data_IF_768429045163
#
_entry.id   IF_768429045163
#
_cell.length_a   1.000
_cell.length_b   1.000
_cell.length_c   1.000
_cell.angle_alpha   90.00
_cell.angle_beta   90.00
_cell.angle_gamma   90.00
#
_symmetry.space_group_name_H-M   'P 1'
#
loop_
_entity.id
_entity.type
_entity.pdbx_description
1 polymer ?
#
# COMPACT_ATOMS: atom_id res chain seq x y z
N UNK A 1 -9.46 -4.77 -26.59
CA UNK A 1 -10.72 -4.95 -25.89
C UNK A 1 -11.03 -3.76 -25.45
N UNK A 2 -12.58 -3.31 -25.22
CA UNK A 2 -13.16 -1.59 -25.14
C UNK A 2 -13.15 -1.39 -23.86
N UNK A 3 -12.93 -0.38 -23.59
CA UNK A 3 -13.65 0.82 -22.97
C UNK A 3 -12.89 2.47 -22.54
N UNK A 4 -13.78 3.23 -23.61
CA UNK A 4 -13.32 4.52 -23.37
C UNK A 4 -14.63 5.00 -22.91
N UNK A 5 -13.98 5.59 -21.60
CA UNK A 5 -14.93 6.74 -21.22
C UNK A 5 -14.56 8.43 -20.81
N UNK A 6 -14.76 9.12 -21.53
CA UNK A 6 -14.81 9.85 -20.99
C UNK A 6 -16.12 10.88 -20.36
N UNK A 7 -16.64 12.06 -19.74
CA UNK A 7 -16.90 13.04 -20.01
C UNK A 7 -16.06 14.63 -19.96
N UNK A 8 -16.47 15.42 -20.92
CA UNK A 8 -16.89 16.23 -20.83
C UNK A 8 -17.54 17.20 -19.66
N UNK A 9 -16.89 17.96 -19.51
CA UNK A 9 -17.41 19.26 -18.57
C UNK A 9 -17.43 20.71 -19.57
N UNK A 10 -18.43 21.08 -19.96
CA UNK A 10 -18.35 22.40 -20.77
C UNK A 10 -19.01 23.67 -19.84
N UNK A 11 -18.84 24.91 -19.84
CA UNK A 11 -19.82 25.85 -19.20
C UNK A 11 -20.57 25.58 -18.44
N UNK A 12 -20.77 26.78 -17.55
CA UNK A 12 -21.82 27.63 -17.32
C UNK A 12 -21.16 28.96 -16.84
N UNK A 13 -21.16 30.09 -17.26
CA UNK A 13 -21.14 31.42 -17.04
C UNK A 13 -21.91 31.83 -17.13
N UNK A 14 -22.84 32.66 -16.20
CA UNK A 14 -24.08 33.33 -16.07
C UNK A 14 -23.58 34.61 -15.77
N UNK A 15 -23.50 35.46 -16.25
CA UNK A 15 -23.88 37.12 -16.22
C UNK A 15 -25.44 37.15 -16.48
N UNK A 16 -26.31 37.56 -15.69
CA UNK A 16 -26.81 38.56 -15.84
C UNK A 16 -27.33 39.92 -14.85
N UNK A 17 -27.10 41.36 -15.14
CA UNK A 17 -27.67 42.34 -14.52
C UNK A 17 -29.00 41.96 -14.82
N UNK A 18 -29.91 42.67 -14.05
CA UNK A 18 -31.18 43.41 -14.05
C UNK A 18 -31.37 44.69 -13.33
N UNK A 19 -31.69 45.66 -13.77
CA UNK A 19 -32.76 46.84 -13.19
C UNK A 19 -32.98 47.57 -11.77
N UNK A 20 -32.40 48.41 -11.95
CA UNK A 20 -32.71 49.73 -11.89
C UNK A 20 -34.57 49.57 -11.19
N UNK A 21 -35.04 50.79 -9.86
CA UNK A 21 -35.94 51.60 -9.85
C UNK A 21 -35.68 53.09 -9.25
N UNK A 22 -35.94 53.67 -9.97
CA UNK A 22 -36.13 55.03 -9.57
C UNK A 22 -37.78 54.85 -8.71
N UNK A 23 -37.41 56.00 -7.69
CA UNK A 23 -38.92 56.38 -7.27
C UNK A 23 -38.52 57.88 -6.69
N UNK A 24 -38.64 58.65 -7.83
CA UNK A 24 -39.08 60.19 -7.11
C UNK A 24 -40.39 60.21 -6.18
N UNK A 25 -40.21 61.13 -5.58
CA UNK A 25 -41.26 62.06 -4.87
C UNK A 25 -41.07 63.30 -4.61
N UNK A 26 -41.45 64.55 -5.51
CA UNK A 26 -41.15 65.90 -4.94
C UNK A 26 -42.64 66.21 -4.51
N UNK A 27 -42.83 67.40 -4.29
CA UNK A 27 -43.61 67.98 -3.59
C UNK A 27 -44.12 68.48 -2.15
N UNK A 28 -44.02 69.70 -1.44
CA UNK A 28 -44.65 70.26 -0.08
C UNK A 28 -44.52 71.18 -0.29
N UNK A 29 -44.50 72.62 -0.09
CA UNK A 29 -44.31 74.03 -0.27
C UNK A 29 -45.57 74.34 1.05
N UNK A 30 -45.42 74.55 1.70
CA UNK A 30 -46.43 74.57 3.31
C UNK A 30 -45.89 75.90 4.17
N UNK A 31 -46.88 76.61 3.82
CA UNK A 31 -47.07 77.99 4.50
C UNK A 31 -46.72 77.81 6.01
N UNK A 32 -46.02 78.72 6.83
CA UNK A 32 -45.80 78.93 8.12
C UNK A 32 -46.86 79.60 8.44
N UNK A 33 -47.57 79.20 9.16
CA UNK A 33 -48.67 79.63 9.95
C UNK A 33 -48.10 79.87 11.61
N UNK A 34 -48.21 81.23 11.97
CA UNK A 34 -47.90 81.21 13.65
C UNK A 34 -48.69 80.50 14.58
N UNK A 35 -47.97 79.90 15.29
CA UNK A 35 -49.07 79.21 16.06
C UNK A 35 -48.06 79.92 17.73
N UNK A 36 -48.84 80.65 18.22
CA UNK A 36 -48.12 81.48 19.88
C UNK A 36 -48.40 80.20 20.64
N UNK A 37 -47.17 79.85 20.85
CA UNK A 37 -47.07 78.94 21.87
C UNK A 37 -47.00 79.47 23.22
N UNK A 38 -47.74 79.77 24.36
CA UNK A 38 -47.20 80.28 25.32
C UNK A 38 -47.12 79.05 25.97
N UNK A 39 -46.03 78.93 26.20
CA UNK A 39 -45.15 78.04 27.27
C UNK A 39 -45.30 78.17 28.66
N UNK A 40 -45.53 77.38 29.57
CA UNK A 40 -45.94 77.58 31.02
C UNK A 40 -44.61 77.50 31.81
N UNK A 41 -43.33 78.49 31.98
CA UNK A 41 -42.25 78.13 32.74
C UNK A 41 -42.71 77.98 34.27
N UNK A 42 -41.94 76.40 34.30
CA UNK A 42 -41.96 76.23 35.75
C UNK A 42 -41.12 74.52 35.79
N UNK A 43 -39.87 74.39 36.29
CA UNK A 43 -39.29 73.77 36.86
C UNK A 43 -39.65 72.49 37.33
N UNK A 44 -39.09 71.15 37.47
CA UNK A 44 -38.88 70.20 38.30
C UNK A 44 -39.62 69.73 39.07
N UNK A 45 -40.37 68.56 38.55
CA UNK A 45 -39.63 67.53 39.97
C UNK A 45 -40.82 66.42 39.45
N UNK A 46 -40.40 65.14 39.36
CA UNK A 46 -40.71 63.63 39.59
C UNK A 46 -42.04 62.96 39.86
N UNK A 47 -42.66 62.53 39.13
CA UNK A 47 -43.41 61.24 38.57
C UNK A 47 -44.82 61.59 38.85
N UNK A 48 -46.16 61.10 38.11
CA UNK A 48 -47.35 60.79 38.63
C UNK A 48 -48.72 61.41 37.52
N UNK A 49 -48.62 61.12 36.81
CA UNK A 49 -50.11 61.71 36.42
C UNK A 49 -50.44 62.90 35.36
N UNK A 50 -50.28 63.10 33.96
CA UNK A 50 -51.07 63.69 33.64
C UNK A 50 -52.77 64.11 33.63
N UNK A 51 -52.99 64.81 34.72
CA UNK A 51 -54.63 65.17 33.79
C UNK A 51 -54.70 66.13 32.34
N UNK A 52 -55.59 65.63 31.87
CA UNK A 52 -55.44 66.65 30.19
C UNK A 52 -56.34 67.87 30.70
N UNK A 53 -55.50 69.04 30.83
CA UNK A 53 -56.40 70.03 30.78
C UNK A 53 -56.91 70.47 29.59
N UNK A 54 -58.17 70.04 29.57
CA UNK A 54 -59.08 70.46 28.39
C UNK A 54 -58.91 72.29 28.01
N UNK A 55 -58.57 72.85 27.29
CA UNK A 55 -58.71 74.35 27.03
C UNK A 55 -60.11 74.04 25.79
N UNK A 56 -60.69 74.50 26.36
CA UNK A 56 -62.03 74.74 25.46
C UNK A 56 -61.70 76.30 25.01
N UNK A 57 -61.46 76.58 23.94
CA UNK A 57 -61.20 77.49 22.80
C UNK A 57 -62.86 77.77 22.42
N UNK A 58 -63.43 78.31 23.51
CA UNK A 58 -65.04 78.92 22.22
C UNK A 58 -64.78 80.69 21.48
N UNK A 59 -64.76 80.42 20.49
CA UNK A 59 -65.28 81.49 19.35
C UNK A 59 -66.45 82.39 19.92
N UNK A 60 -66.73 83.41 20.56
CA UNK A 60 -68.03 84.25 20.23
C UNK A 60 -67.36 85.42 19.47
N UNK A 61 -68.38 85.39 18.72
CA UNK A 61 -68.95 86.69 18.33
C UNK A 61 -69.50 87.58 18.94
N UNK A 62 -69.13 88.84 19.17
CA UNK A 62 -69.67 89.75 19.14
C UNK A 62 -71.18 90.20 19.69
N UNK A 63 -72.51 89.21 19.54
CA UNK A 63 -73.83 90.28 19.49
C UNK A 63 -74.99 89.83 21.03
N UNK A 64 -74.94 90.80 21.87
CA UNK A 64 -75.37 90.68 22.71
C UNK A 64 -76.93 90.16 22.32
N UNK A 65 -77.32 88.96 22.79
CA UNK A 65 -78.49 88.66 24.12
C UNK A 65 -78.01 87.77 24.67
N UNK A 66 -78.10 87.60 26.03
CA UNK A 66 -77.95 86.59 26.86
C UNK A 66 -78.85 85.31 26.87
N UNK A 67 -78.32 84.36 26.13
CA UNK A 67 -78.99 82.92 26.00
C UNK A 67 -78.48 82.08 26.72
N UNK A 68 -79.13 82.17 27.80
CA UNK A 68 -79.00 80.78 28.77
C UNK A 68 -78.35 79.73 28.07
N UNK A 69 -76.96 79.23 28.07
CA UNK A 69 -76.33 78.53 27.33
C UNK A 69 -76.84 77.14 27.96
N UNK A 70 -77.71 76.30 27.23
CA UNK A 70 -78.46 75.25 28.01
C UNK A 70 -77.64 74.12 28.36
N UNK A 71 -77.51 73.79 29.87
CA UNK A 71 -76.59 73.13 30.61
C UNK A 71 -76.35 71.94 30.20
N UNK A 72 -77.42 71.04 29.85
CA UNK A 72 -77.42 70.00 29.26
C UNK A 72 -76.72 70.07 27.85
N UNK A 73 -76.35 70.63 27.14
CA UNK A 73 -75.89 70.77 25.55
C UNK A 73 -74.45 71.03 26.10
N UNK A 74 -73.71 71.42 27.01
CA UNK A 74 -72.34 71.25 27.75
C UNK A 74 -72.10 70.48 28.18
N UNK A 75 -73.09 69.88 28.95
CA UNK A 75 -72.76 68.22 29.76
C UNK A 75 -72.69 67.36 28.56
N UNK A 76 -73.43 67.55 27.19
CA UNK A 76 -73.28 66.41 26.30
C UNK A 76 -72.15 66.71 25.56
N UNK A 77 -71.30 67.61 25.25
CA UNK A 77 -70.33 68.15 24.49
C UNK A 77 -69.17 67.89 25.07
N UNK A 78 -69.15 67.66 26.90
CA UNK A 78 -68.42 67.41 27.94
C UNK A 78 -67.85 65.67 27.82
N UNK A 79 -69.16 65.14 27.55
CA UNK A 79 -69.49 63.55 27.59
C UNK A 79 -68.42 63.29 26.76
N UNK A 80 -68.96 63.71 24.96
CA UNK A 80 -68.36 63.47 23.89
C UNK A 80 -67.14 63.49 24.06
N UNK A 81 -66.25 64.45 24.41
CA UNK A 81 -64.93 65.27 24.22
C UNK A 81 -64.38 64.13 25.34
N UNK A 82 -65.36 63.18 25.90
CA UNK A 82 -64.70 62.40 26.81
C UNK A 82 -64.60 61.27 26.48
N UNK A 83 -65.55 61.03 25.73
CA UNK A 83 -65.31 59.54 24.86
C UNK A 83 -64.38 59.34 23.98
N UNK A 84 -64.56 60.45 23.20
CA UNK A 84 -63.74 60.80 21.92
C UNK A 84 -62.10 60.85 22.52
N UNK A 85 -61.54 61.48 23.70
CA UNK A 85 -60.27 61.44 24.31
C UNK A 85 -59.97 60.28 24.52
N UNK A 86 -60.76 59.29 25.55
CA UNK A 86 -60.77 58.21 25.73
C UNK A 86 -60.25 56.91 24.12
N UNK A 87 -61.21 57.00 23.39
CA UNK A 87 -60.95 56.36 22.24
C UNK A 87 -59.45 56.64 21.54
N UNK A 88 -59.22 58.30 21.53
CA UNK A 88 -58.31 58.04 20.97
C UNK A 88 -56.59 57.96 21.95
N UNK A 89 -56.76 57.48 23.15
CA UNK A 89 -56.28 57.43 24.08
C UNK A 89 -55.95 55.93 23.89
N UNK A 90 -57.45 55.16 23.86
CA UNK A 90 -57.32 53.51 23.75
C UNK A 90 -55.95 53.45 21.91
N UNK A 91 -56.42 54.02 21.15
CA UNK A 91 -55.80 54.28 19.89
C UNK A 91 -54.53 53.70 19.74
N UNK A 92 -53.57 55.70 20.61
CA UNK A 92 -52.54 55.97 21.14
C UNK A 92 -52.24 54.52 21.88
N UNK A 93 -52.86 53.79 22.89
CA UNK A 93 -52.14 52.68 23.17
C UNK A 93 -51.69 51.29 22.47
N UNK A 94 -52.73 50.92 21.32
CA UNK A 94 -52.45 50.36 20.37
C UNK A 94 -51.50 50.66 19.32
N UNK A 95 -51.88 51.56 18.90
CA UNK A 95 -50.54 52.14 17.78
C UNK A 95 -49.17 51.52 19.36
N UNK A 96 -48.62 52.57 20.13
CA UNK A 96 -47.48 51.92 20.63
C UNK A 96 -47.40 50.52 21.21
N UNK A 97 -47.81 49.57 21.61
CA UNK A 97 -48.25 48.33 21.59
C UNK A 97 -47.99 47.55 20.55
N UNK A 98 -48.33 48.22 19.12
CA UNK A 98 -47.91 47.44 17.51
C UNK A 98 -46.91 48.04 17.32
N UNK A 99 -46.08 49.06 17.60
CA UNK A 99 -44.48 49.34 17.32
C UNK A 99 -44.17 48.62 18.26
N UNK A 100 -44.30 48.87 19.36
CA UNK A 100 -43.28 47.67 20.07
C UNK A 100 -43.17 46.39 19.98
N UNK A 101 -44.38 45.98 19.78
CA UNK A 101 -44.15 44.04 18.59
C UNK A 101 -43.75 44.43 17.18
N UNK A 102 -43.88 45.37 16.28
CA UNK A 102 -42.85 45.65 15.34
C UNK A 102 -41.45 45.70 15.71
N UNK A 103 -40.94 46.71 16.83
CA UNK A 103 -39.41 46.94 17.19
C UNK A 103 -38.64 45.49 17.12
N UNK A 104 -39.97 44.41 18.22
CA UNK A 104 -39.15 42.85 18.81
C UNK A 104 -39.24 42.40 17.52
N UNK A 105 -40.20 42.44 16.43
CA UNK A 105 -40.28 41.29 15.25
C UNK A 105 -39.09 41.81 14.65
N UNK A 106 -38.85 43.01 13.94
CA UNK A 106 -37.77 43.54 13.57
C UNK A 106 -36.03 43.13 14.36
N UNK A 107 -35.66 43.27 15.43
CA UNK A 107 -35.23 42.93 16.57
C UNK A 107 -34.89 41.38 16.36
N UNK A 108 -35.87 40.26 15.85
CA UNK A 108 -35.99 39.08 15.90
C UNK A 108 -35.24 38.62 14.78
N UNK A 109 -35.96 39.03 13.47
CA UNK A 109 -35.16 39.41 12.27
C UNK A 109 -34.04 39.31 12.01
N UNK A 110 -33.42 40.55 12.41
CA UNK A 110 -32.35 41.09 12.41
C UNK A 110 -31.00 40.08 12.76
N UNK A 111 -31.89 39.68 14.03
CA UNK A 111 -30.78 38.37 14.84
C UNK A 111 -30.50 37.24 13.64
N UNK A 112 -31.91 36.65 13.70
CA UNK A 112 -32.08 35.42 12.54
C UNK A 112 -31.30 35.54 11.24
N UNK A 113 -31.37 36.87 10.96
CA UNK A 113 -30.48 37.11 9.54
C UNK A 113 -29.18 37.30 10.28
N UNK A 114 -28.19 37.33 11.21
CA UNK A 114 -27.18 37.89 11.62
C UNK A 114 -26.23 36.08 11.37
N UNK A 115 -27.03 35.40 12.05
CA UNK A 115 -27.25 34.26 12.49
C UNK A 115 -27.13 32.96 10.91
N UNK A 116 -27.66 33.64 10.00
CA UNK A 116 -27.74 32.69 8.95
C UNK A 116 -26.65 33.64 8.19
N UNK A 117 -26.24 34.33 8.10
CA UNK A 117 -25.45 35.26 7.23
C UNK A 117 -23.77 34.49 7.98
N UNK A 118 -22.93 34.25 9.15
CA UNK A 118 -22.89 33.36 9.62
C UNK A 118 -22.64 32.22 9.53
N UNK A 119 -23.67 31.33 9.24
CA UNK A 119 -23.66 30.02 9.27
C UNK A 119 -23.72 30.00 7.60
N UNK A 120 -23.97 30.58 6.64
CA UNK A 120 -23.10 30.68 5.01
C UNK A 120 -21.60 30.82 5.16
N UNK A 121 -21.52 31.84 5.99
CA UNK A 121 -19.79 32.10 5.86
C UNK A 121 -19.22 30.94 6.36
N UNK A 122 -19.49 30.13 7.47
CA UNK A 122 -18.87 28.69 7.94
C UNK A 122 -19.13 28.00 7.13
N UNK A 123 -20.20 27.55 6.39
CA UNK A 123 -20.47 26.56 5.66
C UNK A 123 -19.44 26.70 4.24
N UNK A 124 -19.48 28.15 3.81
CA UNK A 124 -18.26 28.37 2.46
C UNK A 124 -16.62 28.12 2.62
N UNK A 125 -15.90 28.36 4.20
CA UNK A 125 -15.42 28.02 4.42
C UNK A 125 -14.60 26.47 4.74
N UNK A 126 -15.70 26.13 4.88
CA UNK A 126 -15.53 24.10 5.33
C UNK A 126 -15.30 23.77 3.53
N UNK A 127 -16.18 23.88 2.94
CA UNK A 127 -16.06 23.95 1.60
C UNK A 127 -14.77 24.10 0.94
N UNK A 128 -14.35 25.82 1.04
CA UNK A 128 -12.77 25.89 0.77
C UNK A 128 -12.00 24.73 1.31
N UNK A 129 -11.76 24.66 2.09
CA UNK A 129 -11.05 23.34 2.74
C UNK A 129 -11.13 21.74 2.27
N UNK A 130 -12.29 21.96 2.18
CA UNK A 130 -13.00 20.51 1.38
C UNK A 130 -11.90 20.13 0.23
N UNK A 131 -12.63 21.65 -0.56
CA UNK A 131 -12.13 21.43 -1.60
C UNK A 131 -10.31 21.15 -2.18
N UNK A 132 -9.88 22.07 -1.36
CA UNK A 132 -8.34 21.92 -0.92
C UNK A 132 -8.03 20.40 -0.59
N UNK A 133 -8.71 20.14 0.40
CA UNK A 133 -8.34 18.34 0.67
C UNK A 133 -8.42 17.60 -0.74
N UNK A 134 -9.23 18.11 -1.16
CA UNK A 134 -9.99 17.31 -2.79
C UNK A 134 -8.98 17.29 -3.49
N UNK A 135 -7.93 18.62 -3.84
CA UNK A 135 -7.48 18.82 -4.90
C UNK A 135 -5.97 18.06 -4.65
N UNK A 136 -5.75 18.25 -3.27
CA UNK A 136 -4.30 17.66 -2.95
C UNK A 136 -4.54 15.67 -2.97
N UNK A 137 -5.51 15.40 -2.80
CA UNK A 137 -5.79 14.27 -2.82
C UNK A 137 -5.72 13.84 -4.03
N UNK A 138 -6.26 14.34 -5.39
CA UNK A 138 -6.39 13.92 -6.43
C UNK A 138 -4.82 14.19 -7.12
N UNK A 139 -4.35 15.16 -7.05
CA UNK A 139 -2.95 15.67 -6.85
C UNK A 139 -1.78 14.46 -6.38
N UNK A 140 -2.39 13.89 -5.58
CA UNK A 140 -1.62 12.57 -4.89
C UNK A 140 -2.07 11.48 -5.84
N UNK A 141 -3.27 11.04 -6.01
CA UNK A 141 -3.47 9.77 -6.90
C UNK A 141 -3.11 9.74 -8.23
N UNK A 142 -2.95 11.14 -9.08
CA UNK A 142 -2.13 11.59 -10.29
C UNK A 142 -0.53 10.70 -10.27
N UNK A 143 0.04 10.93 -9.28
CA UNK A 143 1.43 10.88 -8.62
C UNK A 143 1.53 9.38 -8.78
N UNK A 144 0.54 8.69 -8.26
CA UNK A 144 0.36 7.41 -7.75
C UNK A 144 0.26 6.65 -9.26
N UNK A 145 -0.68 7.19 -9.77
CA UNK A 145 -0.90 6.46 -11.19
C UNK A 145 0.59 6.45 -11.96
N UNK A 146 0.84 8.06 -12.12
CA UNK A 146 2.44 7.72 -12.99
C UNK A 146 3.35 6.61 -12.30
N UNK A 147 3.70 6.44 -11.33
CA UNK A 147 4.61 5.86 -10.28
C UNK A 147 4.69 4.44 -10.57
N UNK A 148 3.17 4.15 -10.94
CA UNK A 148 2.71 2.95 -11.47
C UNK A 148 3.22 2.29 -12.80
N UNK A 149 2.49 3.41 -13.30
CA UNK A 149 2.81 2.97 -15.35
C UNK A 149 4.08 3.22 -15.24
N UNK A 150 4.83 3.44 -14.83
CA UNK A 150 6.71 3.40 -14.47
C UNK A 150 7.01 2.00 -14.03
N UNK A 151 6.49 1.99 -13.01
CA UNK A 151 6.94 0.56 -12.52
C UNK A 151 6.46 -1.14 -13.44
N UNK A 152 5.50 -0.94 -14.04
CA UNK A 152 4.56 -1.38 -14.77
C UNK A 152 5.53 -1.64 -16.34
N UNK A 153 5.88 -0.56 -17.07
CA UNK A 153 7.04 -0.54 -17.82
C UNK A 153 8.45 -1.46 -17.83
N UNK A 154 8.89 -0.95 -16.01
CA UNK A 154 10.11 -2.09 -16.05
C UNK A 154 9.67 -3.34 -15.99
N UNK A 155 8.37 -3.90 -15.43
CA UNK A 155 8.07 -5.54 -15.43
C UNK A 155 8.31 -5.42 -16.58
N UNK A 156 7.46 -5.25 -17.30
CA UNK A 156 7.18 -5.63 -18.98
C UNK A 156 8.71 -6.26 -19.16
N UNK A 157 10.07 -4.95 -19.75
CA UNK A 157 11.13 -5.29 -20.15
C UNK A 157 11.89 -6.42 -19.41
N UNK A 158 11.27 -6.82 -17.89
CA UNK A 158 12.32 -7.87 -17.01
C UNK A 158 11.53 -8.62 -17.70
N UNK A 159 9.97 -9.32 -17.66
CA UNK A 159 9.21 -10.27 -18.02
C UNK A 159 9.70 -10.28 -19.82
N UNK A 160 9.85 -9.80 -20.67
CA UNK A 160 10.29 -9.84 -21.89
C UNK A 160 11.40 -10.14 -22.14
N UNK A 161 12.75 -10.25 -20.78
CA UNK A 161 14.10 -10.42 -21.11
C UNK A 161 14.16 -12.03 -20.44
N UNK A 162 13.43 -12.02 -19.61
CA UNK A 162 13.08 -13.79 -18.64
C UNK A 162 12.52 -14.35 -19.62
N UNK A 163 11.83 -14.22 -20.56
CA UNK A 163 11.14 -15.20 -21.77
C UNK A 163 12.02 -15.46 -22.86
N UNK A 164 12.67 -14.48 -22.57
CA UNK A 164 13.48 -14.68 -24.01
C UNK A 164 15.05 -15.68 -23.75
N UNK A 165 15.31 -15.13 -22.10
CA UNK A 165 16.35 -16.42 -21.40
C UNK A 165 16.10 -17.41 -21.52
N UNK A 166 14.37 -17.60 -21.39
CA UNK A 166 13.86 -19.17 -21.00
C UNK A 166 14.03 -19.95 -22.18
N UNK A 167 13.70 -19.23 -23.65
CA UNK A 167 13.84 -19.85 -24.89
C UNK A 167 14.82 -20.18 -25.55
N UNK A 168 16.31 -19.21 -24.84
CA UNK A 168 17.79 -19.81 -25.25
C UNK A 168 17.92 -21.19 -24.21
N UNK A 169 17.82 -21.12 -23.29
CA UNK A 169 18.43 -21.74 -22.36
C UNK A 169 17.42 -23.15 -23.26
N UNK A 170 15.81 -23.17 -23.05
CA UNK A 170 15.79 -24.74 -23.95
C UNK A 170 15.91 -25.14 -25.01
N UNK A 171 16.29 -24.05 -25.76
CA UNK A 171 17.24 -24.58 -26.82
C UNK A 171 18.36 -25.15 -27.17
N UNK A 172 19.00 -24.87 -26.01
CA UNK A 172 20.30 -25.71 -25.57
C UNK A 172 19.94 -26.84 -24.65
N UNK A 173 19.09 -27.13 -24.25
CA UNK A 173 18.74 -27.93 -23.81
C UNK A 173 18.42 -29.05 -24.38
N UNK A 174 17.66 -28.60 -25.13
CA UNK A 174 17.28 -29.36 -27.05
C UNK A 174 18.14 -30.13 -27.49
N UNK A 175 19.23 -28.84 -27.97
CA UNK A 175 20.47 -29.58 -28.39
C UNK A 175 21.26 -30.51 -28.07
N UNK A 176 21.42 -30.43 -26.35
CA UNK A 176 22.19 -31.15 -25.93
C UNK A 176 21.88 -32.37 -25.42
N UNK A 177 20.18 -32.54 -25.21
CA UNK A 177 19.42 -33.86 -25.42
C UNK A 177 19.72 -34.60 -26.76
N UNK A 178 19.56 -33.81 -27.57
CA UNK A 178 19.98 -34.71 -28.81
C UNK A 178 21.38 -35.18 -29.00
N UNK A 179 22.20 -34.39 -28.43
CA UNK A 179 23.66 -35.01 -28.79
C UNK A 179 24.16 -36.19 -27.79
N UNK A 180 23.14 -36.19 -26.55
CA UNK A 180 23.52 -37.12 -25.52
C UNK A 180 22.50 -38.47 -26.40
N UNK A 181 20.94 -38.34 -27.05
CA UNK A 181 20.45 -39.18 -27.58
C UNK A 181 21.59 -40.22 -28.58
N UNK A 182 22.47 -39.73 -29.39
CA UNK A 182 22.85 -39.69 -30.04
C UNK A 182 24.33 -40.32 -29.70
N UNK A 183 24.99 -39.82 -28.45
CA UNK A 183 25.86 -40.29 -27.46
C UNK A 183 25.32 -42.32 -27.39
N UNK A 184 24.37 -41.96 -26.90
CA UNK A 184 23.51 -43.65 -25.86
C UNK A 184 23.55 -44.41 -26.83
N UNK A 185 23.04 -44.13 -28.63
CA UNK A 185 23.15 -44.89 -29.73
C UNK A 185 24.39 -45.68 -29.37
N UNK A 186 25.18 -44.70 -29.83
CA UNK A 186 26.71 -45.03 -30.31
C UNK A 186 27.15 -46.24 -29.24
N UNK A 187 27.16 -45.79 -28.59
CA UNK A 187 27.51 -46.63 -27.13
C UNK A 187 26.42 -47.91 -26.84
N UNK A 188 25.45 -48.24 -26.73
CA UNK A 188 24.83 -49.58 -27.36
C UNK A 188 25.52 -50.32 -28.45
N UNK A 189 25.70 -49.70 -29.61
CA UNK A 189 26.25 -50.50 -30.84
C UNK A 189 27.63 -50.74 -30.47
N UNK A 190 28.38 -50.36 -29.32
CA UNK A 190 29.79 -50.35 -29.10
C UNK A 190 29.59 -51.62 -27.50
N UNK A 191 28.55 -51.66 -27.22
CA UNK A 191 28.32 -52.52 -26.36
C UNK A 191 28.01 -53.99 -26.52
N UNK A 192 27.32 -53.65 -27.38
CA UNK A 192 26.29 -55.16 -28.79
C UNK A 192 27.74 -55.96 -29.41
N UNK A 193 29.06 -54.80 -29.81
CA UNK A 193 30.17 -55.26 -30.23
C UNK A 193 31.23 -55.69 -29.35
N UNK A 194 31.04 -55.62 -28.47
CA UNK A 194 32.41 -56.16 -27.62
C UNK A 194 31.82 -57.49 -26.55
N UNK A 195 30.06 -57.28 -26.62
CA UNK A 195 29.57 -58.70 -25.86
C UNK A 195 30.00 -59.34 -27.11
N UNK A 196 29.80 -59.46 -28.94
CA UNK A 196 29.78 -60.25 -29.29
C UNK A 196 31.76 -61.00 -29.93
N UNK A 197 32.59 -59.74 -29.12
CA UNK A 197 34.60 -60.18 -29.36
C UNK A 197 34.34 -61.12 -28.04
N UNK A 198 33.71 -60.82 -26.82
CA UNK A 198 34.13 -61.56 -25.24
C UNK A 198 33.62 -62.89 -25.57
N UNK A 199 32.06 -63.58 -25.99
CA UNK A 199 31.88 -64.31 -26.45
C UNK A 199 32.74 -65.17 -27.52
N UNK A 200 33.09 -64.87 -28.22
CA UNK A 200 33.74 -65.46 -29.48
C UNK A 200 35.23 -65.62 -28.86
N UNK A 201 35.73 -65.06 -27.80
CA UNK A 201 37.34 -65.13 -27.03
C UNK A 201 36.41 -66.08 -26.12
N UNK A 202 35.95 -66.47 -25.36
CA UNK A 202 35.45 -67.18 -24.33
C UNK A 202 35.30 -69.04 -25.30
N UNK A 203 34.54 -68.46 -26.44
CA UNK A 203 34.42 -70.01 -27.53
C UNK A 203 35.90 -70.27 -27.75
N UNK A 204 36.99 -69.08 -28.57
CA UNK A 204 38.68 -70.11 -28.50
C UNK A 204 39.11 -70.35 -27.23
N UNK A 205 39.23 -69.74 -25.44
CA UNK A 205 40.02 -70.09 -24.64
C UNK A 205 39.26 -71.88 -24.44
N UNK A 206 38.00 -71.78 -24.53
CA UNK A 206 37.42 -73.16 -24.20
C UNK A 206 37.62 -74.39 -25.23
N UNK A 207 38.23 -74.15 -26.65
CA UNK A 207 38.33 -75.06 -27.37
C UNK A 207 39.60 -74.82 -27.27
N UNK A 208 40.94 -74.06 -26.69
CA UNK A 208 42.22 -74.23 -26.20
C UNK A 208 42.23 -74.92 -24.73
N UNK A 209 41.94 -76.24 -24.63
CA UNK A 209 42.09 -76.25 -23.37
C UNK A 209 43.66 -76.73 -23.39
N UNK A 210 44.49 -76.18 -22.87
CA UNK A 210 45.70 -76.34 -22.94
C UNK A 210 46.37 -76.95 -22.25
N UNK A 211 46.30 -78.47 -22.47
CA UNK A 211 47.29 -79.07 -21.69
C UNK A 211 48.76 -78.66 -21.50
N UNK A 212 49.10 -78.50 -20.42
CA UNK A 212 50.59 -78.48 -20.34
C UNK A 212 51.17 -79.49 -21.08
N UNK A 213 52.35 -78.74 -21.43
CA UNK A 213 52.91 -79.65 -22.15
C UNK A 213 53.89 -81.05 -21.91
N UNK A 214 54.31 -81.82 -22.19
CA UNK A 214 54.78 -82.70 -21.92
C UNK A 214 55.77 -82.44 -20.68
N UNK A 215 55.91 -82.99 -19.59
CA UNK A 215 57.28 -82.33 -18.85
C UNK A 215 57.32 -82.54 -17.68
N UNK A 216 58.14 -81.93 -16.64
CA UNK A 216 58.04 -81.73 -15.10
C UNK A 216 58.37 -79.99 -14.60
N UNK A 217 57.20 -79.87 -14.32
CA UNK A 217 56.75 -78.40 -14.28
C UNK A 217 56.90 -77.93 -12.59
N UNK A 218 57.43 -77.12 -11.96
CA UNK A 218 57.15 -76.57 -10.52
C UNK A 218 57.29 -74.89 -11.09
N UNK A 219 56.10 -74.39 -10.33
CA UNK A 219 55.43 -72.78 -10.63
C UNK A 219 55.53 -72.53 -8.83
N UNK A 220 55.66 -71.44 -8.67
CA UNK A 220 56.10 -70.69 -7.46
C UNK A 220 54.71 -70.80 -6.58
N UNK A 221 54.26 -71.07 -5.52
CA UNK A 221 52.63 -71.69 -5.13
C UNK A 221 52.54 -70.64 -4.68
N UNK A 222 51.34 -69.99 -4.24
CA UNK A 222 50.24 -68.91 -3.83
C UNK A 222 49.13 -69.72 -3.60
N UNK A 223 48.86 -70.15 -2.17
CA UNK A 223 48.22 -70.39 -1.41
C UNK A 223 47.77 -72.68 -1.98
N UNK A 224 46.94 -72.81 -2.07
CA UNK A 224 46.49 -74.41 -2.79
C UNK A 224 47.20 -74.56 -4.71
N UNK A 225 47.69 -75.71 -4.62
CA UNK A 225 48.17 -76.33 -5.50
C UNK A 225 47.34 -76.34 -6.78
N UNK A 226 46.97 -75.50 -8.12
CA UNK A 226 46.03 -76.16 -9.21
C UNK A 226 45.76 -77.92 -9.18
N UNK A 227 44.61 -78.24 -10.11
CA UNK A 227 44.27 -79.58 -10.16
C UNK A 227 45.93 -80.50 -10.57
N UNK A 228 46.30 -81.38 -10.54
CA UNK A 228 47.45 -82.09 -11.19
C UNK A 228 49.14 -81.78 -10.75
N UNK A 229 49.12 -80.52 -9.63
CA UNK A 229 50.09 -80.08 -9.27
C UNK A 229 50.24 -80.56 -7.76
N UNK A 230 51.43 -80.84 -6.79
CA UNK A 230 51.57 -81.18 -5.81
C UNK A 230 52.52 -79.60 -5.34
N UNK A 231 52.72 -80.13 -3.75
CA UNK A 231 53.01 -78.95 -3.19
C UNK A 231 54.61 -79.20 -2.60
N UNK A 232 55.70 -78.75 -2.75
CA UNK A 232 56.87 -78.51 -2.44
C UNK A 232 57.17 -77.83 -1.68
N UNK A 233 58.00 -78.04 -0.77
CA UNK A 233 58.42 -76.66 0.27
C UNK A 233 59.83 -76.75 0.45
N UNK A 234 60.71 -76.41 0.80
CA UNK A 234 62.10 -76.38 1.32
C UNK A 234 62.55 -75.17 2.16
N UNK A 235 63.32 -75.23 2.88
CA UNK A 235 63.33 -73.78 3.75
C UNK A 235 64.92 -74.37 4.00
N UNK A 236 65.65 -73.07 3.80
CA UNK A 236 67.16 -72.75 4.41
C UNK A 236 66.61 -71.91 5.67
N UNK A 237 67.25 -72.10 6.52
CA UNK A 237 67.23 -71.57 8.04
C UNK A 237 68.51 -71.06 8.37
N UNK A 238 68.60 -69.59 8.74
CA UNK A 238 70.06 -69.92 9.80
C UNK A 238 70.89 -69.62 8.71
N UNK A 239 70.84 -68.59 7.52
CA UNK A 239 71.91 -68.29 6.31
C UNK A 239 72.78 -67.03 7.23
N UNK A 240 74.30 -67.41 7.70
CA UNK A 240 74.95 -66.23 8.42
C UNK A 240 75.32 -65.64 6.89
N UNK A 241 75.10 -64.27 7.02
CA UNK A 241 75.31 -62.88 6.36
C UNK A 241 76.37 -61.92 6.70
N UNK A 242 77.48 -61.57 5.69
CA UNK A 242 78.44 -60.76 5.89
C UNK A 242 78.09 -59.72 6.77
N UNK A 243 76.83 -59.19 6.25
CA UNK A 243 76.21 -58.02 7.10
C UNK A 243 74.98 -58.02 7.53
N UNK A 244 74.52 -56.98 8.51
CA UNK A 244 73.04 -57.21 8.89
C UNK A 244 72.57 -56.03 7.91
N UNK A 245 73.02 -55.27 7.43
CA UNK A 245 72.32 -54.36 6.71
C UNK A 245 71.39 -54.47 5.78
N UNK A 246 69.91 -54.06 5.19
CA UNK A 246 69.18 -54.30 4.54
C UNK A 246 69.83 -54.25 2.96
N UNK A 247 70.89 -54.00 2.62
CA UNK A 247 71.60 -53.75 1.63
C UNK A 247 72.26 -55.02 0.84
N UNK A 248 72.00 -56.31 2.20
CA UNK A 248 72.70 -57.59 1.87
C UNK A 248 71.46 -58.58 1.23
N UNK A 249 70.02 -58.24 2.08
CA UNK A 249 69.46 -59.02 1.84
C UNK A 249 67.92 -58.39 2.19
N UNK A 250 67.07 -58.33 1.20
CA UNK A 250 66.09 -57.71 0.79
C UNK A 250 64.64 -58.49 1.20
N UNK A 251 63.84 -58.57 2.38
CA UNK A 251 62.85 -59.01 2.40
C UNK A 251 61.70 -59.22 1.42
N UNK A 252 61.16 -60.60 0.98
CA UNK A 252 60.20 -60.37 -0.04
C UNK A 252 59.87 -61.59 0.19
N UNK A 253 58.18 -61.70 -0.30
CA UNK A 253 56.84 -62.29 -0.35
C UNK A 253 56.68 -62.78 -1.40
N UNK A 254 57.08 -63.66 -1.90
CA UNK A 254 55.93 -64.39 -3.41
C UNK A 254 54.96 -65.28 -3.28
N UNK A 255 53.81 -64.94 -2.90
CA UNK A 255 53.21 -65.94 -2.16
C UNK A 255 53.58 -66.63 -1.31
N UNK A 256 53.56 -68.09 -2.07
CA UNK A 256 53.86 -68.77 -0.07
C UNK A 256 55.06 -68.99 -0.13
N UNK A 257 56.63 -68.01 -0.66
CA UNK A 257 57.61 -68.08 -0.41
C UNK A 257 57.98 -66.69 0.09
N UNK A 258 58.87 -66.86 0.93
CA UNK A 258 59.62 -65.71 1.51
C UNK A 258 60.72 -65.82 1.65
N UNK A 259 61.97 -64.69 1.45
CA UNK A 259 63.34 -64.48 2.10
C UNK A 259 63.19 -63.57 3.19
N UNK A 260 64.15 -63.10 3.97
CA UNK A 260 63.99 -62.30 5.09
C UNK A 260 65.05 -62.30 6.17
N UNK A 261 65.11 -61.28 7.08
CA UNK A 261 66.17 -61.59 8.25
C UNK A 261 65.13 -61.74 9.08
N UNK A 262 66.23 -62.56 10.46
CA UNK A 262 65.51 -62.86 11.77
C UNK A 262 65.12 -61.15 12.24
N UNK A 263 64.11 -61.26 12.66
CA UNK A 263 63.15 -59.76 13.54
C UNK A 263 62.73 -59.31 13.04
N UNK A 264 62.37 -57.66 13.27
CA UNK A 264 61.83 -56.60 13.01
C UNK A 264 62.30 -56.07 11.96
N UNK A 265 63.73 -55.64 11.99
CA UNK A 265 64.86 -55.32 11.12
C UNK A 265 65.66 -56.32 11.20
N UNK A 266 66.89 -56.56 9.87
CA UNK A 266 67.87 -57.44 9.86
C UNK A 266 68.75 -57.15 11.05
N UNK A 267 69.89 -57.66 10.95
CA UNK A 267 70.54 -57.57 12.90
C UNK A 267 70.06 -57.66 14.05
N UNK A 268 68.87 -57.56 14.50
CA UNK A 268 68.26 -57.67 15.66
C UNK A 268 68.58 -58.93 16.18
N UNK A 269 68.55 -60.13 15.36
CA UNK A 269 69.11 -61.46 16.30
C UNK A 269 70.42 -61.90 15.32
N UNK A 270 71.31 -60.80 15.10
CA UNK A 270 73.00 -61.37 14.30
C UNK A 270 72.69 -60.97 12.90
N UNK A 271 73.87 -61.68 12.50
CA UNK A 271 73.78 -61.61 11.21
C UNK A 271 73.31 -62.43 10.07
N UNK A 272 71.67 -62.83 10.45
CA UNK A 272 70.92 -64.57 10.05
C UNK A 272 70.20 -64.06 9.08
N UNK A 273 69.96 -64.99 8.24
CA UNK A 273 68.22 -64.72 7.43
C UNK A 273 67.88 -66.48 7.23
N UNK A 274 66.83 -66.08 6.27
CA UNK A 274 65.89 -67.61 6.38
C UNK A 274 65.35 -67.11 4.79
N UNK A 275 65.29 -68.17 3.98
CA UNK A 275 64.66 -68.55 2.45
C UNK A 275 63.71 -69.46 3.01
N UNK A 276 62.60 -69.36 2.34
CA UNK A 276 61.74 -70.55 2.28
C UNK A 276 60.93 -70.39 0.51
N UNK A 277 60.87 -71.40 -0.01
CA UNK A 277 60.56 -71.61 -1.15
C UNK A 277 59.21 -72.52 -1.38
N UNK A 278 58.30 -72.39 -1.63
CA UNK A 278 56.78 -73.18 -2.06
C UNK A 278 56.16 -73.32 -3.19
N UNK A 279 56.31 -73.92 -3.85
CA UNK A 279 56.50 -74.37 -4.81
C UNK A 279 54.93 -75.43 -5.43
N UNK A 280 54.68 -75.91 -6.58
CA UNK A 280 53.44 -76.68 -7.18
C UNK A 280 54.39 -77.30 -7.88
N UNK A 281 54.32 -78.52 -7.88
CA UNK A 281 55.36 -79.41 -8.92
C UNK A 281 54.34 -80.43 -9.72
N UNK A 282 54.56 -80.63 -10.91
CA UNK A 282 53.53 -81.51 -11.88
C UNK A 282 54.74 -82.58 -12.82
#
# INVERSE_FOLDING_TARGET
MISKVTPWVVLMAFVSCIVMSESGNDVGDSKRRHVVVVNPSHKSSKISHPGSDVIVIGHGEESGDEEDIDKETISTLSNNILSTTNLVHSQSQLIENLGNQLQKLHHSLNAQNGKITSDIQLTREELMEVNEKVRNATNLANVMVLMWSKSEKKLVKIVDKLENKIAEEKAVADRNNKMWEERLKSLEKKLGRLQIDTDNARRLAASKRSRWPRGRYCILANGACPAGFYRQRGFLKTIYMYSSSGDYIKSMRMGSSYIGCYGQHCGQYGHYATINIATCCK
#
